data_IF_247610679500
#
_entry.id   IF_247610679500
#
_cell.length_a   1.000
_cell.length_b   1.000
_cell.length_c   1.000
_cell.angle_alpha   90.00
_cell.angle_beta   90.00
_cell.angle_gamma   90.00
#
_symmetry.space_group_name_H-M   'P 1'
#
loop_
_entity.id
_entity.type
_entity.pdbx_description
1 polymer ?
#
# COMPACT_ATOMS: atom_id res chain seq x y z
N UNK A 1 -1.20 1.69 17.19
CA UNK A 1 -0.61 2.41 16.39
C UNK A 1 -0.64 1.84 15.21
N UNK A 2 -0.69 2.39 14.21
CA UNK A 2 -0.69 2.49 12.81
C UNK A 2 0.95 2.62 11.78
N UNK A 3 1.45 1.63 11.61
CA UNK A 3 2.44 1.88 10.50
C UNK A 3 1.99 2.46 9.48
N UNK A 4 3.19 3.26 8.90
CA UNK A 4 2.67 3.46 7.52
C UNK A 4 4.19 3.53 6.45
N UNK A 5 3.91 3.44 5.37
CA UNK A 5 5.07 2.63 4.70
C UNK A 5 5.04 3.68 2.99
N UNK A 6 5.45 4.63 3.38
CA UNK A 6 4.92 5.44 1.98
C UNK A 6 6.32 5.13 0.48
N UNK A 7 6.38 4.76 -0.62
CA UNK A 7 6.63 4.55 -1.50
C UNK A 7 6.16 5.82 -2.68
N UNK A 8 7.61 6.35 -3.01
CA UNK A 8 7.23 7.16 -4.36
C UNK A 8 7.30 6.55 -5.44
N UNK A 9 5.94 6.65 -6.08
CA UNK A 9 5.70 6.29 -7.67
C UNK A 9 6.27 6.85 -8.85
N UNK A 10 5.68 8.06 -8.56
CA UNK A 10 6.29 9.15 -10.03
C UNK A 10 6.61 10.71 -9.07
N UNK A 11 6.64 11.66 -10.04
CA UNK A 11 6.89 12.68 -8.91
C UNK A 11 5.84 13.39 -8.20
N UNK A 12 4.43 12.98 -8.25
CA UNK A 12 3.53 13.51 -7.55
C UNK A 12 2.85 12.66 -6.70
N UNK A 13 3.03 11.27 -7.40
CA UNK A 13 2.34 10.23 -6.79
C UNK A 13 3.36 9.17 -5.76
N UNK A 14 2.16 8.88 -4.45
CA UNK A 14 2.77 7.99 -3.87
C UNK A 14 1.82 6.46 -3.76
N UNK A 15 2.75 5.30 -3.30
CA UNK A 15 1.76 3.92 -2.75
C UNK A 15 1.93 4.43 -1.36
N UNK A 16 1.09 4.10 -0.61
CA UNK A 16 0.98 4.40 0.93
C UNK A 16 0.85 2.62 1.46
N UNK A 17 1.33 2.55 2.13
CA UNK A 17 1.27 1.04 2.63
C UNK A 17 0.73 1.33 4.47
N UNK A 18 -0.43 0.43 4.73
CA UNK A 18 -0.70 1.40 6.09
C UNK A 18 -1.81 0.15 7.08
N UNK A 19 -0.64 0.04 8.13
CA UNK A 19 -2.02 -0.95 8.93
C UNK A 19 -2.41 -0.44 9.64
N UNK A 20 -4.18 -0.34 9.72
CA UNK A 20 -5.23 0.30 10.17
C UNK A 20 -5.85 -0.83 11.02
N UNK A 21 -6.49 -0.31 11.91
CA UNK A 21 -7.93 -0.68 12.48
C UNK A 21 -9.19 -0.52 12.25
N UNK A 22 -10.86 -1.27 12.24
CA UNK A 22 -12.00 -1.07 12.10
C UNK A 22 -12.24 -2.03 13.04
N UNK A 23 -12.91 -1.25 14.53
CA UNK A 23 -13.70 -1.84 15.54
C UNK A 23 -12.87 -2.85 15.84
N UNK A 24 -12.02 -2.84 16.19
CA UNK A 24 -11.16 -3.97 16.95
C UNK A 24 -10.56 -5.10 15.56
N UNK A 25 -10.43 -4.77 14.74
CA UNK A 25 -9.98 -5.29 13.75
C UNK A 25 -8.86 -4.95 13.00
N UNK A 26 -7.52 -5.35 12.37
CA UNK A 26 -6.55 -5.08 12.04
C UNK A 26 -6.82 -5.11 10.73
N UNK A 27 -6.54 -4.82 9.50
CA UNK A 27 -6.54 -4.77 7.81
C UNK A 27 -5.45 -3.59 7.64
N UNK A 28 -4.89 -4.24 6.25
CA UNK A 28 -3.94 -3.46 5.50
C UNK A 28 -4.37 -2.94 4.39
N UNK A 29 -4.01 -1.33 4.25
CA UNK A 29 -4.40 -0.85 3.31
C UNK A 29 -3.27 0.00 2.38
N UNK A 30 -3.59 -0.73 1.47
CA UNK A 30 -2.63 -0.23 0.04
C UNK A 30 -2.83 0.47 -0.78
N UNK A 31 -2.72 2.39 -1.06
CA UNK A 31 -3.42 3.12 -1.69
C UNK A 31 -2.44 3.86 -2.41
N UNK A 32 -3.04 4.34 -3.44
CA UNK A 32 -2.26 5.16 -3.71
C UNK A 32 -2.48 6.96 -3.24
N UNK A 33 -1.86 7.95 -3.36
CA UNK A 33 -1.86 8.65 -3.00
C UNK A 33 -1.37 9.97 -4.36
N UNK A 34 -1.56 11.62 -3.69
CA UNK A 34 -1.33 12.51 -4.88
C UNK A 34 -0.87 13.98 -3.75
N UNK A 35 -0.31 14.47 -4.22
CA UNK A 35 0.24 16.05 -3.62
C UNK A 35 -0.87 16.65 -4.52
N UNK A 36 -1.46 17.27 -3.51
CA UNK A 36 -2.43 18.70 -3.95
C UNK A 36 -1.78 19.99 -4.75
N UNK A 37 -2.04 20.64 -4.96
CA UNK A 37 -1.70 22.36 -5.44
C UNK A 37 -1.52 22.96 -3.74
N UNK A 38 -1.95 22.77 -2.56
CA UNK A 38 -1.70 23.42 -1.31
C UNK A 38 -1.04 22.83 -0.51
N UNK A 39 -0.32 21.57 -1.05
CA UNK A 39 1.00 20.96 -0.34
C UNK A 39 0.53 19.74 0.40
N UNK A 40 -0.73 19.22 0.41
CA UNK A 40 -1.79 18.13 1.28
C UNK A 40 -1.72 17.13 0.18
N UNK A 41 -1.40 15.87 1.17
CA UNK A 41 -1.17 14.60 0.17
C UNK A 41 -2.45 14.08 0.43
N UNK A 42 -3.01 13.84 0.03
CA UNK A 42 -4.38 13.28 -0.45
C UNK A 42 -5.07 11.40 -0.81
N UNK A 43 -5.30 10.77 -0.10
CA UNK A 43 -5.85 9.54 -0.74
C UNK A 43 -6.58 9.68 -2.01
N UNK A 44 -6.36 8.30 -3.08
CA UNK A 44 -6.97 8.20 -4.45
C UNK A 44 -8.15 6.96 -3.86
N UNK A 45 -8.70 6.99 -5.46
CA UNK A 45 -9.63 5.32 -5.01
C UNK A 45 -8.96 4.38 -5.41
N UNK A 46 -7.46 4.89 -5.96
CA UNK A 46 -7.15 3.66 -6.41
C UNK A 46 -6.10 2.77 -5.17
N UNK A 47 -7.12 2.10 -4.97
CA UNK A 47 -5.92 1.38 -3.47
C UNK A 47 -7.17 0.04 -3.71
N UNK A 48 -6.34 -1.22 -2.16
CA UNK A 48 -6.99 -2.27 -2.07
C UNK A 48 -6.91 -2.48 -0.63
N UNK A 49 -7.98 -2.97 0.42
CA UNK A 49 -7.60 -3.83 1.69
C UNK A 49 -7.88 -5.03 1.75
N UNK A 50 -7.21 -5.53 2.97
CA UNK A 50 -6.76 -6.56 3.18
C UNK A 50 -6.59 -7.27 4.73
N UNK A 51 -7.51 -7.98 4.57
CA UNK A 51 -7.24 -8.83 6.15
C UNK A 51 -5.46 -8.83 6.22
N UNK A 52 -5.01 -9.62 7.58
CA UNK A 52 -3.70 -9.78 8.07
C UNK A 52 -3.32 -11.31 7.27
N UNK A 53 -4.53 -12.28 7.54
CA UNK A 53 -4.28 -13.26 6.95
C UNK A 53 -3.98 -13.34 5.25
N UNK A 54 -4.74 -12.60 4.16
CA UNK A 54 -4.37 -12.43 3.35
C UNK A 54 -2.99 -11.76 2.74
N UNK A 55 -2.40 -11.52 3.64
CA UNK A 55 -1.89 -10.42 4.10
C UNK A 55 -0.04 -11.18 3.14
N UNK A 56 -0.16 -12.46 4.14
CA UNK A 56 1.00 -13.13 3.37
C UNK A 56 0.97 -13.70 2.33
N UNK A 57 -0.39 -14.12 1.50
CA UNK A 57 -0.57 -14.34 0.76
C UNK A 57 -0.02 -13.33 -0.48
N UNK A 58 -0.17 -12.05 -0.63
CA UNK A 58 -0.11 -11.09 -1.09
C UNK A 58 1.39 -10.53 -0.93
N UNK A 59 2.27 -10.82 -0.05
CA UNK A 59 3.39 -11.10 0.09
C UNK A 59 4.61 -11.98 -0.93
N UNK A 60 3.52 -13.12 -0.95
CA UNK A 60 4.16 -14.43 -1.45
C UNK A 60 4.06 -14.05 -2.83
N UNK A 61 3.00 -13.33 -3.31
CA UNK A 61 2.85 -13.24 -4.90
C UNK A 61 3.83 -12.35 -5.30
N UNK A 62 3.89 -11.20 -4.24
CA UNK A 62 4.80 -10.17 -4.60
C UNK A 62 5.84 -10.37 -5.24
N UNK A 63 6.86 -11.31 -4.11
CA UNK A 63 8.03 -11.99 -4.25
C UNK A 63 8.07 -12.52 -5.66
N UNK A 64 7.44 -13.77 -5.80
CA UNK A 64 7.58 -14.70 -6.88
C UNK A 64 7.20 -13.55 -7.94
N UNK A 65 6.27 -12.80 -8.42
CA UNK A 65 6.95 -12.01 -9.58
C UNK A 65 8.27 -10.78 -9.27
N UNK A 66 8.45 -10.70 -8.33
CA UNK A 66 9.81 -10.44 -8.07
C UNK A 66 10.66 -10.89 -8.29
N UNK A 67 11.00 -12.25 -7.99
CA UNK A 67 11.93 -12.95 -8.69
C UNK A 67 12.08 -13.60 -10.36
N UNK A 68 10.69 -13.45 -10.43
CA UNK A 68 10.47 -13.93 -12.42
C UNK A 68 11.04 -12.74 -12.81
N UNK A 69 11.10 -10.96 -12.12
CA UNK A 69 11.46 -10.22 -13.03
C UNK A 69 12.82 -10.17 -13.06
N UNK A 70 13.54 -10.18 -12.36
CA UNK A 70 14.96 -10.49 -11.39
C UNK A 70 15.84 -11.67 -12.26
N UNK A 71 15.28 -12.86 -12.81
CA UNK A 71 15.27 -13.83 -13.59
C UNK A 71 15.33 -13.96 -15.09
N UNK A 72 14.76 -12.96 -15.64
CA UNK A 72 14.88 -12.81 -16.77
C UNK A 72 16.49 -12.14 -17.68
#
# INVERSE_FOLDING_TARGET
MSEIIEIKKNKTNYVQIELREYEGHPYVDVREFYDAEDGKRLPTKKGITFTPKVLDQVVDGLVQLQTSINNE
#
